data_IF_093183322783
#
_entry.id   IF_093183322783
#
_cell.length_a   1.000
_cell.length_b   1.000
_cell.length_c   1.000
_cell.angle_alpha   90.00
_cell.angle_beta   90.00
_cell.angle_gamma   90.00
#
_symmetry.space_group_name_H-M   'P 1'
#
loop_
_entity.id
_entity.type
_entity.pdbx_description
1 polymer ?
#
# COMPACT_ATOMS: atom_id res chain seq x y z
N UNK A 1 -11.12 -4.61 -12.50
CA UNK A 1 -11.08 -5.21 -11.32
C UNK A 1 -11.08 -4.29 -9.62
N UNK A 2 -11.70 -4.12 -8.66
CA UNK A 2 -12.07 -2.97 -7.97
C UNK A 2 -11.21 -3.51 -6.40
N UNK A 3 -10.93 -2.30 -6.20
CA UNK A 3 -9.84 -3.19 -4.36
C UNK A 3 -10.11 -1.77 -3.63
N UNK A 4 -11.26 -2.49 -2.52
CA UNK A 4 -11.04 -1.34 -1.24
C UNK A 4 -10.00 -1.06 0.10
N UNK A 5 -9.76 -0.12 0.44
CA UNK A 5 -8.70 0.08 1.24
C UNK A 5 -9.06 0.63 2.68
N UNK A 6 -8.68 0.02 3.98
CA UNK A 6 -9.58 0.57 5.05
C UNK A 6 -8.13 0.29 5.82
N UNK A 7 -7.72 1.67 6.36
CA UNK A 7 -6.48 2.12 6.96
C UNK A 7 -6.85 1.64 8.70
N UNK A 8 -5.94 0.98 9.08
CA UNK A 8 -6.46 0.21 10.88
C UNK A 8 -5.30 1.17 11.62
N UNK A 9 -4.38 1.64 11.15
CA UNK A 9 -3.44 2.56 12.04
C UNK A 9 -2.34 3.01 11.58
N UNK A 10 -1.80 4.15 12.15
CA UNK A 10 -0.79 5.33 11.22
C UNK A 10 0.12 5.31 12.46
N UNK A 11 1.32 5.75 12.88
CA UNK A 11 2.01 5.93 14.11
C UNK A 11 2.73 6.89 13.01
N UNK A 12 3.06 8.13 13.49
CA UNK A 12 3.34 9.57 12.56
C UNK A 12 4.63 9.31 13.45
N UNK A 13 5.46 8.90 14.04
CA UNK A 13 6.93 9.32 14.74
C UNK A 13 7.61 8.39 13.57
N UNK A 14 7.01 7.51 12.64
CA UNK A 14 7.73 6.37 12.06
C UNK A 14 7.48 6.19 11.14
N UNK A 15 6.20 6.42 10.28
CA UNK A 15 5.60 6.89 8.91
C UNK A 15 4.99 5.63 8.38
N UNK A 16 4.74 4.55 9.28
CA UNK A 16 4.06 3.19 9.48
C UNK A 16 3.04 3.44 9.50
N UNK A 17 2.31 3.04 8.28
CA UNK A 17 0.83 2.56 7.91
C UNK A 17 0.62 1.39 8.13
N UNK A 18 -0.35 0.88 8.41
CA UNK A 18 -1.10 -0.41 8.50
C UNK A 18 -3.10 -0.99 7.60
N UNK A 19 -2.93 -1.60 7.34
CA UNK A 19 -4.61 -1.73 7.01
C UNK A 19 -4.76 -3.27 6.37
N UNK A 20 -5.85 -3.25 5.84
CA UNK A 20 -6.18 -4.23 4.79
C UNK A 20 -7.11 -3.38 3.71
N UNK A 21 -7.08 -4.80 2.16
CA UNK A 21 -7.53 -4.59 1.16
C UNK A 21 -8.23 -5.67 0.45
N UNK A 22 -9.47 -5.16 0.45
CA UNK A 22 -10.75 -5.86 -0.07
C UNK A 22 -11.11 -6.02 -1.38
N UNK A 23 -10.71 -6.90 -2.44
CA UNK A 23 -11.13 -6.93 -3.83
C UNK A 23 -12.36 -7.40 -4.26
N UNK A 24 -12.75 -6.87 -5.27
CA UNK A 24 -14.55 -7.14 -5.81
C UNK A 24 -14.58 -8.75 -6.24
N UNK A 25 -13.75 -9.52 -5.77
CA UNK A 25 -13.83 -11.14 -6.18
C UNK A 25 -14.13 -12.02 -4.92
N UNK A 26 -13.90 -11.23 -3.60
CA UNK A 26 -14.01 -11.47 -1.95
C UNK A 26 -12.91 -11.80 -1.33
N UNK A 27 -11.54 -11.84 -2.08
CA UNK A 27 -10.12 -11.67 -1.10
C UNK A 27 -10.26 -10.60 -0.68
N UNK A 28 -9.42 -10.68 0.11
CA UNK A 28 -9.21 -10.13 1.46
C UNK A 28 -7.61 -10.18 2.01
N UNK A 29 -6.79 -9.14 2.07
CA UNK A 29 -5.29 -9.29 2.29
C UNK A 29 -5.26 -8.03 3.43
N UNK A 30 -4.16 -7.41 3.93
CA UNK A 30 -3.62 -6.79 4.86
C UNK A 30 -2.27 -6.24 4.45
N UNK A 31 -1.91 -4.93 4.76
CA UNK A 31 -0.77 -4.30 3.87
C UNK A 31 -0.47 -3.12 5.40
N UNK A 32 0.79 -3.59 5.06
CA UNK A 32 1.92 -2.75 5.84
C UNK A 32 2.91 -1.23 4.43
N UNK A 33 2.71 -0.26 4.84
CA UNK A 33 3.36 0.86 3.98
C UNK A 33 3.97 1.74 4.74
N UNK A 34 5.09 2.08 4.34
CA UNK A 34 5.98 3.28 5.20
C UNK A 34 5.60 4.61 3.85
N UNK A 35 5.40 5.62 4.56
CA UNK A 35 4.73 6.69 3.95
C UNK A 35 5.36 8.03 4.10
N UNK A 36 6.33 8.62 3.85
CA UNK A 36 6.59 10.09 3.52
C UNK A 36 5.92 11.10 3.13
N UNK A 37 5.64 12.06 4.09
CA UNK A 37 5.07 13.72 3.37
C UNK A 37 5.69 13.86 1.89
N UNK A 38 6.48 13.64 1.49
CA UNK A 38 6.89 14.07 0.26
C UNK A 38 7.16 12.60 -0.84
N UNK A 39 7.02 13.24 -1.79
CA UNK A 39 6.96 11.97 -3.08
C UNK A 39 8.92 11.89 -3.06
N UNK A 40 9.55 10.61 -3.66
CA UNK A 40 10.29 10.94 -3.84
C UNK A 40 10.87 9.55 -4.84
N UNK A 41 11.86 9.70 -5.63
CA UNK A 41 11.81 9.18 -6.78
C UNK A 41 12.17 7.58 -6.40
N UNK A 42 12.39 6.86 -4.91
CA UNK A 42 12.27 5.56 -4.55
C UNK A 42 10.77 5.49 -4.36
N UNK A 43 9.88 6.18 -4.13
CA UNK A 43 8.45 5.65 -4.10
C UNK A 43 7.77 5.03 -5.13
N UNK A 44 6.81 4.58 -4.89
CA UNK A 44 5.92 4.09 -5.96
C UNK A 44 5.26 4.53 -7.12
N UNK A 45 5.38 4.89 -8.31
CA UNK A 45 4.90 5.53 -8.79
C UNK A 45 3.30 5.57 -9.07
N UNK A 46 2.58 6.46 -9.21
CA UNK A 46 1.37 6.65 -9.47
C UNK A 46 1.05 7.33 -10.74
N UNK A 47 -0.15 7.51 -11.02
CA UNK A 47 -0.96 8.50 -12.03
C UNK A 47 -0.82 9.84 -11.45
N UNK A 48 -0.90 10.32 -9.97
CA UNK A 48 -0.88 11.29 -9.10
C UNK A 48 1.11 12.01 -9.36
N UNK A 49 1.47 10.67 -9.23
CA UNK A 49 3.42 11.04 -8.94
C UNK A 49 3.84 10.07 -9.87
N UNK A 50 4.30 10.47 -11.05
CA UNK A 50 4.55 9.44 -12.12
C UNK A 50 5.70 8.90 -12.08
N UNK A 51 6.71 9.80 -11.50
CA UNK A 51 8.51 10.23 -11.26
C UNK A 51 8.73 9.50 -9.90
N UNK A 52 7.76 8.80 -9.43
CA UNK A 52 8.06 8.34 -7.86
C UNK A 52 7.13 9.27 -6.85
N UNK A 53 6.14 8.31 -6.07
CA UNK A 53 5.35 8.76 -4.97
C UNK A 53 5.73 8.72 -3.25
N UNK A 54 5.24 9.19 -2.92
CA UNK A 54 5.09 8.96 -1.32
C UNK A 54 5.24 7.43 -0.63
N UNK A 55 4.99 6.35 -1.33
CA UNK A 55 5.17 5.21 -0.50
C UNK A 55 6.38 4.60 -1.02
N UNK A 56 7.49 4.36 -0.13
CA UNK A 56 8.86 4.25 0.08
C UNK A 56 8.85 2.05 0.28
N UNK A 57 7.77 1.75 1.00
CA UNK A 57 8.09 0.46 1.36
C UNK A 57 6.43 0.10 1.23
N UNK A 58 6.19 -0.99 1.01
CA UNK A 58 4.41 -1.75 0.96
C UNK A 58 4.63 -3.21 1.03
N UNK A 59 4.13 -4.28 1.93
CA UNK A 59 3.96 -5.54 2.08
C UNK A 59 3.02 -5.93 2.08
N UNK A 60 2.11 -6.82 1.41
CA UNK A 60 0.71 -7.02 1.11
C UNK A 60 1.15 -8.81 1.58
N UNK A 61 0.05 -9.15 2.54
CA UNK A 61 0.09 -10.47 3.15
C UNK A 61 -1.83 -11.08 2.78
N UNK A 62 -1.61 -11.65 3.12
CA UNK A 62 -2.96 -13.01 2.47
C UNK A 62 -3.63 -13.00 3.98
N UNK A 63 -4.77 -12.63 4.12
CA UNK A 63 -5.39 -12.47 5.72
C UNK A 63 -5.20 -14.31 6.22
N UNK A 64 -5.42 -14.40 7.16
CA UNK A 64 -5.22 -15.34 8.01
C UNK A 64 -3.91 -16.74 7.88
N UNK A 65 -3.15 -16.18 7.38
CA UNK A 65 -2.32 -16.85 6.91
C UNK A 65 -0.76 -16.67 8.15
N UNK A 66 -0.16 -17.57 8.10
CA UNK A 66 0.69 -17.38 9.46
C UNK A 66 1.94 -16.68 8.43
N UNK A 67 3.19 -17.07 8.73
CA UNK A 67 4.23 -16.30 7.90
C UNK A 67 4.40 -16.93 6.81
N UNK A 68 5.04 -15.99 6.23
CA UNK A 68 5.31 -16.02 4.19
C UNK A 68 3.92 -15.94 3.63
N UNK A 69 3.00 -15.94 4.05
CA UNK A 69 1.50 -15.30 2.84
C UNK A 69 2.09 -13.82 2.23
N UNK A 70 3.43 -13.01 2.26
CA UNK A 70 3.11 -11.76 1.74
C UNK A 70 3.04 -12.33 -0.17
N UNK A 71 2.41 -11.28 -0.16
CA UNK A 71 2.24 -11.75 -2.16
C UNK A 71 2.60 -10.30 -2.83
N UNK A 72 3.40 -9.56 -2.23
CA UNK A 72 3.85 -7.98 -2.85
C UNK A 72 4.68 -7.81 -2.37
N UNK A 73 5.91 -7.34 -2.68
CA UNK A 73 6.98 -6.69 -1.58
C UNK A 73 7.62 -5.35 -2.60
N UNK A 74 7.17 -4.08 -1.98
CA UNK A 74 7.86 -3.38 -2.89
C UNK A 74 9.12 -2.56 -1.30
N UNK A 75 10.38 -2.35 -1.23
CA UNK A 75 11.44 -1.75 -0.60
C UNK A 75 12.06 -1.02 -1.83
N UNK A 76 11.94 0.25 -1.88
CA UNK A 76 12.26 1.50 -2.58
C UNK A 76 12.47 0.64 -4.83
N UNK A 77 11.90 -0.09 -4.54
CA UNK A 77 11.82 -1.10 -6.02
C UNK A 77 11.24 -2.70 -5.72
N UNK A 78 10.63 -2.56 -6.53
CA UNK A 78 10.22 -3.98 -6.83
C UNK A 78 11.17 -5.14 -7.22
N UNK A 79 11.48 -5.41 -6.38
CA UNK A 79 13.05 -6.38 -6.47
C UNK A 79 13.23 -8.04 -5.73
N UNK A 80 12.04 -8.16 -5.08
CA UNK A 80 11.59 -9.60 -4.57
C UNK A 80 10.96 -10.23 -6.14
N UNK A 81 11.64 -11.21 -6.45
CA UNK A 81 11.00 -11.80 -7.74
C UNK A 81 9.86 -12.38 -8.10
N UNK A 82 9.06 -12.87 -6.98
CA UNK A 82 7.67 -13.51 -7.23
C UNK A 82 6.48 -12.22 -6.31
N UNK A 83 7.24 -11.57 -5.88
CA UNK A 83 6.10 -10.31 -4.98
C UNK A 83 6.26 -9.22 -5.91
N UNK A 84 6.50 -9.08 -7.14
CA UNK A 84 6.21 -7.85 -8.21
C UNK A 84 4.80 -7.99 -8.48
N UNK A 85 4.25 -6.78 -8.93
CA UNK A 85 3.01 -6.63 -9.52
C UNK A 85 2.60 -8.06 -10.81
N UNK A 86 3.56 -7.71 -11.67
CA UNK A 86 3.97 -8.74 -13.08
C UNK A 86 3.92 -10.60 -12.47
N UNK A 87 4.42 -10.86 -11.73
CA UNK A 87 4.98 -12.08 -11.03
C UNK A 87 4.21 -12.78 -9.89
N UNK A 88 3.28 -11.87 -9.23
CA UNK A 88 2.30 -11.96 -8.06
C UNK A 88 1.85 -13.67 -7.94
N UNK A 89 1.72 -14.09 -6.93
CA UNK A 89 1.03 -15.35 -6.84
C UNK A 89 -0.30 -15.14 -7.22
N UNK A 90 -0.60 -13.89 -6.64
CA UNK A 90 -2.61 -13.64 -6.67
C UNK A 90 -2.76 -13.33 -8.14
N UNK A 91 -1.44 -12.60 -9.14
CA UNK A 91 -1.82 -12.47 -10.81
C UNK A 91 -2.13 -10.77 -11.14
N UNK A 92 -1.46 -10.68 -11.81
CA UNK A 92 -0.73 -9.16 -12.13
C UNK A 92 -2.18 -8.27 -11.95
N UNK A 93 -3.22 -8.16 -12.53
CA UNK A 93 -5.01 -7.57 -12.43
C UNK A 93 -4.80 -7.30 -11.02
N UNK A 94 -5.11 -8.31 -10.53
CA UNK A 94 -5.38 -8.07 -8.54
C UNK A 94 -4.44 -7.32 -7.93
N UNK A 95 -2.79 -7.75 -8.04
CA UNK A 95 -1.67 -6.81 -7.66
C UNK A 95 -2.47 -5.48 -8.12
N UNK A 96 -2.08 -5.36 -9.02
CA UNK A 96 -2.22 -4.03 -9.77
C UNK A 96 -3.56 -3.15 -8.82
N UNK A 97 -4.52 -3.98 -9.25
CA UNK A 97 -6.00 -2.98 -8.51
C UNK A 97 -5.53 -2.90 -6.96
N UNK A 98 -4.61 -3.67 -6.02
CA UNK A 98 -4.78 -3.24 -4.78
C UNK A 98 -3.35 -2.19 -4.52
N UNK A 99 -2.60 -2.20 -5.39
CA UNK A 99 -1.79 -1.34 -5.27
C UNK A 99 -2.25 0.22 -5.76
N UNK A 100 -3.12 0.23 -6.53
CA UNK A 100 -3.90 1.48 -7.21
C UNK A 100 -4.48 1.90 -5.72
N UNK A 101 -4.88 1.39 -5.45
CA UNK A 101 -6.28 1.25 -3.88
C UNK A 101 -5.28 2.06 -3.13
N UNK A 102 -4.10 1.05 -2.69
CA UNK A 102 -3.61 1.27 -1.45
C UNK A 102 -3.28 2.87 -1.17
N UNK A 103 -2.05 3.19 -2.81
CA UNK A 103 -1.45 4.38 -3.24
C UNK A 103 -2.51 5.48 -2.82
N UNK A 104 -3.96 5.24 -3.48
CA UNK A 104 -4.86 6.62 -3.65
C UNK A 104 -4.96 6.76 -1.64
N UNK A 105 -5.43 5.75 -1.08
CA UNK A 105 -5.66 6.12 0.26
C UNK A 105 -4.45 6.49 0.72
N UNK A 106 -3.59 6.13 0.56
CA UNK A 106 -2.24 6.57 1.67
C UNK A 106 -1.68 8.17 0.93
N UNK A 107 -2.02 8.62 -0.03
CA UNK A 107 -1.80 9.73 -0.81
C UNK A 107 -2.66 10.49 -0.11
N UNK A 108 -3.77 10.21 -0.29
CA UNK A 108 -5.07 11.23 0.30
C UNK A 108 -4.29 11.34 1.81
N UNK A 109 -4.35 10.88 2.31
CA UNK A 109 -3.74 11.20 3.66
C UNK A 109 -2.40 11.52 4.02
N UNK A 110 -1.41 11.61 2.94
CA UNK A 110 -0.25 12.87 3.13
C UNK A 110 -1.32 13.89 2.89
N UNK A 111 -1.74 14.48 1.87
CA UNK A 111 -2.54 15.86 1.26
C UNK A 111 -3.44 16.23 2.54
N UNK A 112 -3.51 15.25 3.59
CA UNK A 112 -4.79 15.91 4.68
C UNK A 112 -5.97 15.72 4.20
N UNK A 113 -6.78 14.99 2.73
CA UNK A 113 -7.88 15.37 2.22
C UNK A 113 -9.07 14.32 3.03
N UNK A 114 -8.28 13.62 4.14
CA UNK A 114 -8.80 12.33 4.88
C UNK A 114 -9.22 13.44 6.21
N UNK A 115 -10.34 12.75 6.99
CA UNK A 115 -10.37 13.02 8.31
C UNK A 115 -9.09 12.07 9.30
N UNK A 116 -8.86 11.23 8.49
CA UNK A 116 -8.31 9.86 9.22
C UNK A 116 -6.97 10.53 9.18
N UNK A 117 -6.62 11.41 8.45
CA UNK A 117 -5.01 11.88 8.62
C UNK A 117 -5.19 13.17 9.66
N UNK A 118 -5.94 13.67 9.82
CA UNK A 118 -6.26 15.24 10.94
C UNK A 118 -6.07 14.22 12.69
N UNK A 119 -6.95 13.21 12.54
CA UNK A 119 -6.91 12.44 13.66
C UNK A 119 -5.53 11.67 14.29
N UNK A 120 -4.89 10.92 13.04
CA UNK A 120 -3.68 10.35 13.70
C UNK A 120 -2.60 11.02 13.52
N UNK A 121 -2.22 12.41 12.81
CA UNK A 121 -1.18 13.70 12.53
C UNK A 121 -0.95 14.07 14.20
N UNK A 122 -1.46 13.62 15.11
CA UNK A 122 -1.35 14.28 16.37
C UNK A 122 -1.15 13.27 17.67
N UNK A 123 -0.65 11.94 16.92
CA UNK A 123 -0.21 11.26 18.25
C UNK A 123 0.95 11.29 18.81
#
# INVERSE_FOLDING_TARGET
MKATVEIKGRRSDSNWVNGTVTVDDGSEFRFVAKVYDEPSCFGIETDRFPGGGNISKLAVYRTGDMHDSRVLSYERGWDEEEETPDDSPIGKEKAEAMIDAIADELEKIVDGSTPWAKRYDRI
#
